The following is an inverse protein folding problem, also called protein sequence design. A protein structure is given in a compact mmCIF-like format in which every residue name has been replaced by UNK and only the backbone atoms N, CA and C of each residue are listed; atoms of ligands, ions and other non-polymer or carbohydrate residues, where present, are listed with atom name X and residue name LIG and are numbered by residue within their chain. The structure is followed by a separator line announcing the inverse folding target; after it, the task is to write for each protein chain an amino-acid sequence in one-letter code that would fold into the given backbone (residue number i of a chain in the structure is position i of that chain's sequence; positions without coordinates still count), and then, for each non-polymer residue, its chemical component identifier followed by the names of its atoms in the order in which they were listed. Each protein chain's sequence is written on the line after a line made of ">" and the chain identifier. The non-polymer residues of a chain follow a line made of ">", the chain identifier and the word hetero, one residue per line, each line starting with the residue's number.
data_IF_314196947206
#
_entry.id   IF_314196947206
#
_cell.length_a   1.000
_cell.length_b   1.000
_cell.length_c   1.000
_cell.angle_alpha   90.00
_cell.angle_beta   90.00
_cell.angle_gamma   90.00
#
_symmetry.space_group_name_H-M   'P 1'
#
loop_
_entity.id
_entity.type
_entity.pdbx_description
1 polymer ?
#
# COMPACT_ATOMS: atom_id res chain seq x y z
N UNK A 1 -22.26 -71.05 4.12
CA UNK A 1 -21.55 -69.87 5.16
C UNK A 1 -21.70 -68.28 5.30
N UNK A 2 -22.45 -68.21 5.78
CA UNK A 2 -23.15 -66.64 5.86
C UNK A 2 -22.29 -65.73 7.02
N UNK A 3 -21.68 -64.77 7.01
CA UNK A 3 -20.86 -64.11 7.75
C UNK A 3 -21.91 -62.66 7.80
N UNK A 4 -22.13 -62.98 9.21
CA UNK A 4 -22.78 -61.59 9.68
C UNK A 4 -22.07 -60.93 10.39
N UNK A 5 -21.46 -59.73 9.64
CA UNK A 5 -20.58 -58.32 9.94
C UNK A 5 -21.85 -57.76 10.88
N UNK A 6 -21.67 -57.75 12.21
CA UNK A 6 -22.23 -56.99 13.04
C UNK A 6 -21.94 -55.54 12.79
N UNK A 7 -22.70 -54.58 12.65
CA UNK A 7 -22.89 -53.39 12.54
C UNK A 7 -22.82 -52.64 13.84
N UNK A 8 -21.53 -52.01 14.25
CA UNK A 8 -21.37 -51.54 15.52
C UNK A 8 -22.05 -49.90 15.17
N UNK A 9 -23.32 -49.75 16.08
CA UNK A 9 -23.54 -48.25 15.56
C UNK A 9 -22.80 -47.26 16.59
N UNK A 10 -22.60 -46.00 15.61
CA UNK A 10 -22.22 -45.13 16.89
C UNK A 10 -22.46 -44.42 18.18
N UNK A 11 -22.10 -44.64 18.61
CA UNK A 11 -22.00 -44.12 20.18
C UNK A 11 -22.18 -42.47 19.97
N UNK A 12 -22.79 -42.33 21.41
CA UNK A 12 -23.16 -40.89 21.60
C UNK A 12 -22.34 -39.90 21.86
N UNK A 13 -21.50 -40.87 22.45
CA UNK A 13 -19.92 -39.76 22.56
C UNK A 13 -19.10 -39.71 21.55
N UNK A 14 -19.14 -40.72 20.47
CA UNK A 14 -18.58 -41.08 19.16
C UNK A 14 -18.95 -39.52 18.63
N UNK A 15 -19.99 -39.41 18.04
CA UNK A 15 -20.63 -37.60 17.90
C UNK A 15 -20.11 -36.57 18.43
N UNK A 16 -20.31 -36.64 19.76
CA UNK A 16 -19.82 -35.28 20.55
C UNK A 16 -18.54 -35.04 20.24
N UNK A 17 -17.50 -36.04 20.44
CA UNK A 17 -16.14 -35.72 20.28
C UNK A 17 -15.65 -35.19 18.53
N UNK A 18 -16.74 -35.72 17.49
CA UNK A 18 -16.52 -35.35 16.02
C UNK A 18 -17.22 -33.80 15.90
N UNK A 19 -18.13 -33.23 16.73
CA UNK A 19 -18.39 -32.21 16.81
C UNK A 19 -17.28 -31.03 17.45
N UNK A 20 -16.82 -32.04 18.51
CA UNK A 20 -15.73 -31.40 18.98
C UNK A 20 -14.75 -30.43 18.26
N UNK A 21 -14.04 -31.65 17.51
CA UNK A 21 -12.90 -31.70 16.27
C UNK A 21 -13.29 -31.06 15.38
N UNK A 22 -14.31 -31.11 14.72
CA UNK A 22 -14.86 -30.49 13.65
C UNK A 22 -15.06 -28.65 14.15
N UNK A 23 -15.47 -28.53 15.34
CA UNK A 23 -15.31 -27.44 15.78
C UNK A 23 -13.97 -26.25 15.90
N UNK A 24 -13.11 -27.39 16.19
CA UNK A 24 -11.80 -26.70 16.47
C UNK A 24 -11.27 -26.55 15.22
N UNK A 25 -11.56 -27.08 14.17
CA UNK A 25 -11.01 -27.01 12.68
C UNK A 25 -12.01 -26.05 12.30
N UNK A 26 -13.12 -25.74 12.31
CA UNK A 26 -13.45 -24.47 12.01
C UNK A 26 -13.22 -23.11 12.01
N UNK A 27 -12.40 -23.02 13.66
CA UNK A 27 -12.32 -21.70 14.27
C UNK A 27 -10.75 -21.69 13.75
N UNK A 28 -10.04 -22.77 13.61
CA UNK A 28 -8.54 -22.90 12.78
C UNK A 28 -9.05 -21.91 11.52
N UNK A 29 -9.94 -22.50 10.55
CA UNK A 29 -10.28 -21.79 9.42
C UNK A 29 -10.22 -20.21 9.16
N UNK A 30 -11.49 -19.84 10.27
CA UNK A 30 -11.91 -18.24 10.64
C UNK A 30 -10.68 -17.76 10.92
N UNK A 31 -10.02 -18.28 11.65
CA UNK A 31 -8.47 -17.56 12.21
C UNK A 31 -7.57 -17.20 10.99
N UNK A 32 -7.64 -18.11 9.87
CA UNK A 32 -6.75 -18.13 9.02
C UNK A 32 -7.67 -17.00 7.82
N UNK A 33 -8.96 -17.17 7.94
CA UNK A 33 -9.34 -15.83 6.69
C UNK A 33 -9.13 -14.57 7.30
N UNK A 34 -9.14 -14.49 8.67
CA UNK A 34 -8.65 -12.95 9.18
C UNK A 34 -7.54 -12.77 8.77
N UNK A 35 -6.44 -13.60 9.16
CA UNK A 35 -4.92 -13.50 9.29
C UNK A 35 -4.91 -13.05 7.27
N UNK A 36 -5.67 -14.11 6.50
CA UNK A 36 -5.62 -13.87 4.95
C UNK A 36 -6.15 -12.27 4.82
N UNK A 37 -7.20 -12.06 5.42
CA UNK A 37 -8.02 -10.17 4.91
C UNK A 37 -6.93 -9.42 5.13
N UNK A 38 -6.31 -9.43 6.40
CA UNK A 38 -5.53 -8.21 7.32
C UNK A 38 -4.01 -8.49 6.16
N UNK A 39 -3.44 -9.45 5.84
CA UNK A 39 -2.49 -9.16 4.77
C UNK A 39 -2.79 -8.69 3.42
N UNK A 40 -4.36 -9.13 3.03
CA UNK A 40 -4.80 -8.51 1.64
C UNK A 40 -5.20 -7.08 1.70
N UNK A 41 -5.18 -6.61 3.10
CA UNK A 41 -5.56 -5.22 3.34
C UNK A 41 -3.93 -4.18 3.47
N UNK A 42 -3.07 -4.84 3.62
CA UNK A 42 -1.62 -4.27 4.06
C UNK A 42 -1.07 -3.93 2.34
N UNK A 43 -1.66 -4.87 1.79
CA UNK A 43 -1.37 -5.29 0.35
C UNK A 43 -1.52 -4.01 -0.58
N UNK A 44 -3.20 -3.95 -0.49
CA UNK A 44 -4.32 -2.98 -0.65
C UNK A 44 -3.66 -1.09 -0.69
N UNK A 45 -3.31 -1.19 0.55
CA UNK A 45 -2.99 0.12 1.08
C UNK A 45 -0.85 0.65 0.75
N UNK A 46 -0.21 -0.50 0.43
CA UNK A 46 0.79 0.00 0.05
C UNK A 46 0.27 0.17 -1.70
N UNK A 47 -0.19 -0.60 -2.42
CA UNK A 47 -0.84 -0.20 -3.69
C UNK A 47 -1.26 0.30 -4.01
N UNK A 48 -1.98 1.62 -3.07
CA UNK A 48 -2.77 2.65 -3.24
C UNK A 48 -1.66 3.89 -2.89
N UNK A 49 -0.61 3.88 -2.10
CA UNK A 49 0.20 4.71 -1.62
C UNK A 49 1.41 5.00 -2.85
N UNK A 50 1.62 3.45 -3.97
CA UNK A 50 2.27 3.35 -5.00
C UNK A 50 1.76 4.10 -6.18
N UNK A 51 0.27 4.42 -6.64
CA UNK A 51 -0.08 4.89 -7.43
C UNK A 51 0.01 6.10 -6.93
N UNK A 52 -0.27 6.70 -5.68
CA UNK A 52 -0.17 7.96 -5.10
C UNK A 52 1.46 8.61 -5.28
N UNK A 53 2.27 7.47 -4.97
CA UNK A 53 3.25 8.21 -5.50
C UNK A 53 3.99 8.32 -7.13
N UNK A 54 3.04 7.41 -7.99
CA UNK A 54 3.31 7.53 -9.40
C UNK A 54 2.24 8.74 -10.00
N UNK A 55 1.15 9.42 -9.37
CA UNK A 55 0.47 10.41 -9.69
C UNK A 55 1.24 11.38 -9.75
N UNK A 56 1.90 11.62 -8.43
CA UNK A 56 2.88 13.02 -7.51
C UNK A 56 3.87 13.14 -9.02
N UNK A 57 4.38 11.65 -9.97
CA UNK A 57 5.40 11.94 -10.97
C UNK A 57 4.84 12.67 -11.63
N UNK A 58 3.62 12.14 -12.06
CA UNK A 58 2.72 12.52 -13.60
C UNK A 58 2.71 14.04 -13.13
N UNK A 59 2.41 14.48 -12.09
CA UNK A 59 2.20 16.08 -11.74
C UNK A 59 3.78 17.05 -11.79
N UNK A 60 5.07 16.00 -11.84
CA UNK A 60 6.13 16.36 -11.83
C UNK A 60 6.52 16.88 -13.22
N UNK A 61 5.74 15.51 -14.65
CA UNK A 61 6.20 15.52 -15.99
C UNK A 61 5.58 16.27 -16.39
N UNK A 62 3.89 17.01 -16.10
CA UNK A 62 3.31 18.16 -16.40
C UNK A 62 3.88 19.48 -16.22
N UNK A 63 4.78 19.38 -15.20
CA UNK A 63 5.44 20.32 -14.40
C UNK A 63 6.49 21.16 -15.33
N UNK A 64 6.90 20.10 -16.28
CA UNK A 64 8.30 20.14 -17.12
C UNK A 64 8.36 21.57 -18.13
N UNK A 65 9.30 22.13 -17.81
CA UNK A 65 9.18 23.80 -18.91
C UNK A 65 10.45 23.74 -19.63
N UNK A 66 9.62 23.88 -20.78
CA UNK A 66 10.72 24.15 -22.07
C UNK A 66 10.52 25.95 -22.32
N UNK A 67 12.63 26.02 -22.86
CA UNK A 67 12.77 26.99 -23.15
C UNK A 67 13.00 27.12 -24.75
N UNK A 68 13.34 28.74 -25.50
CA UNK A 68 13.53 28.98 -26.94
C UNK A 68 14.56 27.86 -27.15
N UNK A 69 15.32 27.36 -27.09
CA UNK A 69 16.45 26.53 -27.51
C UNK A 69 15.86 24.78 -27.50
N UNK A 70 15.10 24.22 -26.62
CA UNK A 70 14.01 23.38 -26.53
C UNK A 70 14.67 22.45 -25.60
N UNK A 71 15.36 23.49 -24.25
CA UNK A 71 16.07 22.49 -23.34
C UNK A 71 14.59 22.68 -22.01
N UNK A 72 14.97 21.36 -21.70
CA UNK A 72 14.09 20.97 -20.37
C UNK A 72 14.42 21.40 -19.08
N UNK A 73 13.67 22.08 -18.34
CA UNK A 73 13.70 22.31 -16.68
C UNK A 73 13.04 21.91 -15.68
N UNK A 74 13.48 21.35 -14.60
CA UNK A 74 12.83 20.36 -13.86
C UNK A 74 11.95 21.37 -13.06
N UNK A 75 10.74 20.68 -12.49
CA UNK A 75 9.80 21.73 -11.62
C UNK A 75 10.13 21.36 -10.64
N UNK A 76 9.76 23.07 -9.77
CA UNK A 76 9.81 23.08 -8.14
C UNK A 76 8.71 21.61 -7.63
N UNK A 77 9.17 21.24 -6.20
CA UNK A 77 8.51 20.42 -5.82
C UNK A 77 7.01 21.41 -5.39
N UNK A 78 6.54 22.24 -5.51
CA UNK A 78 5.42 23.04 -5.48
C UNK A 78 4.32 22.31 -5.99
N UNK A 79 4.72 22.28 -7.55
CA UNK A 79 3.74 21.41 -8.23
C UNK A 79 2.87 20.51 -7.85
N UNK A 80 3.59 19.85 -7.00
CA UNK A 80 3.36 18.88 -5.94
C UNK A 80 2.66 18.86 -4.62
N UNK A 81 3.23 19.74 -3.91
CA UNK A 81 3.77 19.69 -2.83
C UNK A 81 1.92 21.04 -2.45
N UNK A 82 2.51 22.25 -3.02
CA UNK A 82 1.22 22.78 -3.16
C UNK A 82 -0.21 22.80 -4.09
N UNK A 83 0.07 22.03 -4.42
CA UNK A 83 -0.88 21.23 -5.70
C UNK A 83 -2.19 20.58 -5.19
N UNK A 84 -2.80 20.42 -6.16
CA UNK A 84 -4.02 19.63 -5.28
C UNK A 84 -3.73 18.21 -5.56
N UNK A 85 -2.65 17.37 -5.21
CA UNK A 85 -2.37 16.37 -4.82
C UNK A 85 -3.02 15.61 -3.33
N UNK A 86 -2.32 16.40 -2.51
CA UNK A 86 -2.70 16.13 -1.24
C UNK A 86 -4.35 16.02 -0.64
N UNK A 87 -5.08 16.79 -2.11
CA UNK A 87 -6.34 16.87 -1.80
C UNK A 87 -7.12 15.66 -2.59
N UNK A 88 -6.60 15.29 -3.47
CA UNK A 88 -6.69 13.89 -4.59
C UNK A 88 -6.76 13.01 -3.49
N UNK A 89 -5.02 12.42 -2.90
CA UNK A 89 -4.79 11.16 -1.81
C UNK A 89 -5.18 11.11 -1.03
N UNK A 90 -5.63 12.09 0.28
CA UNK A 90 -5.73 12.41 1.56
C UNK A 90 -6.81 11.65 1.61
N UNK A 91 -7.94 11.38 0.80
CA UNK A 91 -9.01 10.62 1.07
C UNK A 91 -9.12 9.09 0.56
N UNK A 92 -8.09 8.51 0.34
CA UNK A 92 -7.58 7.20 0.11
C UNK A 92 -6.17 6.78 1.06
N UNK A 93 -5.69 7.57 1.36
CA UNK A 93 -4.25 7.67 2.45
C UNK A 93 -5.02 8.20 4.03
N UNK A 94 -5.35 7.57 4.89
CA UNK A 94 -5.73 8.37 6.10
C UNK A 94 -4.64 8.83 6.55
N UNK A 95 -4.56 9.93 7.18
CA UNK A 95 -3.31 10.91 7.84
C UNK A 95 -1.93 11.17 7.11
N UNK A 96 -2.50 10.79 5.67
CA UNK A 96 -1.80 11.36 4.61
C UNK A 96 -1.11 12.92 5.15
N UNK A 97 0.07 12.77 5.93
CA UNK A 97 0.61 14.39 5.87
C UNK A 97 2.16 14.39 5.22
N UNK A 98 2.78 15.94 5.62
CA UNK A 98 4.11 15.81 5.57
C UNK A 98 3.81 16.50 3.75
N UNK A 99 5.01 17.01 3.03
CA UNK A 99 5.12 17.21 1.53
C UNK A 99 5.71 15.94 0.87
N UNK A 100 4.91 15.38 -0.24
CA UNK A 100 4.96 13.76 -0.36
C UNK A 100 6.55 14.57 -1.36
N UNK A 101 7.20 15.43 -1.96
CA UNK A 101 8.14 15.57 -3.31
C UNK A 101 9.17 16.23 -2.46
N UNK A 102 10.63 16.06 -2.04
CA UNK A 102 11.46 16.59 -2.14
C UNK A 102 11.98 17.58 -3.14
N UNK A 103 12.96 18.76 -2.96
CA UNK A 103 13.34 19.50 -3.95
C UNK A 103 14.05 18.41 -5.13
N UNK A 104 14.17 19.19 -6.44
CA UNK A 104 15.45 18.38 -7.46
C UNK A 104 16.64 17.88 -6.96
N UNK A 105 17.66 17.24 -7.00
CA UNK A 105 18.64 17.56 -6.96
C UNK A 105 19.54 17.84 -8.29
N UNK A 106 20.71 17.79 -8.66
CA UNK A 106 21.47 18.14 -10.25
C UNK A 106 20.86 17.73 -11.20
N UNK A 107 20.27 16.39 -11.09
CA UNK A 107 19.93 15.26 -12.56
C UNK A 107 18.30 15.37 -12.23
N UNK A 108 17.73 16.02 -11.51
CA UNK A 108 16.46 15.91 -11.45
C UNK A 108 15.78 14.90 -11.11
N UNK A 109 16.55 14.48 -9.99
CA UNK A 109 15.97 13.28 -9.18
C UNK A 109 15.21 14.04 -7.96
N UNK A 110 14.04 13.29 -7.80
CA UNK A 110 13.14 13.75 -6.98
C UNK A 110 12.93 12.28 -5.94
N UNK A 111 12.82 12.74 -4.81
CA UNK A 111 12.23 11.63 -3.71
C UNK A 111 11.09 12.01 -3.42
N UNK A 112 10.21 11.12 -3.98
CA UNK A 112 8.53 10.91 -3.17
C UNK A 112 8.15 10.12 -2.06
N UNK A 113 7.73 10.84 -1.18
CA UNK A 113 7.43 10.18 0.43
C UNK A 113 6.07 9.61 0.42
N UNK A 114 5.42 9.01 0.51
CA UNK A 114 4.11 8.58 0.97
C UNK A 114 4.19 7.87 2.26
N UNK A 115 3.90 9.12 3.27
CA UNK A 115 3.36 7.97 4.66
C UNK A 115 1.96 8.74 5.21
N UNK A 116 1.18 7.82 5.47
CA UNK A 116 0.00 7.49 6.34
C UNK A 116 0.16 6.80 7.43
N UNK A 117 -1.73 6.99 8.02
CA UNK A 117 -1.51 6.60 9.61
C UNK A 117 -2.14 5.35 9.61
N UNK A 118 -1.53 4.06 10.23
CA UNK A 118 -2.20 2.96 10.17
C UNK A 118 -2.31 2.83 11.62
N UNK A 119 -3.78 2.98 12.02
CA UNK A 119 -3.83 2.72 13.47
C UNK A 119 -3.81 1.42 14.31
N UNK A 120 -3.36 0.42 13.11
CA UNK A 120 -3.14 -0.89 14.12
C UNK A 120 -1.89 -1.15 14.82
N UNK A 121 -0.73 -0.71 14.51
CA UNK A 121 0.45 -0.60 14.02
C UNK A 121 0.89 0.71 15.39
N UNK A 122 0.66 0.90 16.09
CA UNK A 122 0.75 2.14 17.55
C UNK A 122 2.49 1.90 17.62
N UNK A 123 2.93 0.61 18.09
CA UNK A 123 4.68 0.55 17.71
C UNK A 123 5.47 0.39 16.99
N UNK A 124 5.41 0.77 15.60
CA UNK A 124 5.79 0.29 14.55
C UNK A 124 6.43 1.72 14.04
N UNK A 125 5.28 3.15 13.82
CA UNK A 125 5.49 3.82 13.60
C UNK A 125 4.77 4.41 12.02
N UNK A 126 4.41 4.97 11.69
CA UNK A 126 3.76 4.94 10.03
C UNK A 126 4.33 4.08 8.93
N UNK A 127 3.51 3.73 8.55
CA UNK A 127 3.94 2.83 7.14
C UNK A 127 4.72 3.83 5.88
N UNK A 128 6.00 3.97 5.51
CA UNK A 128 6.44 4.97 4.32
C UNK A 128 6.47 4.28 3.07
N UNK A 129 6.32 5.05 2.18
CA UNK A 129 6.61 4.79 0.88
C UNK A 129 7.72 5.64 0.44
N UNK A 130 8.82 4.97 -0.12
CA UNK A 130 9.70 5.64 -0.50
C UNK A 130 9.56 5.55 -2.17
N UNK A 131 9.42 6.89 -2.96
CA UNK A 131 9.76 6.17 -4.73
C UNK A 131 10.99 7.06 -5.09
N UNK A 132 11.97 6.70 -6.18
CA UNK A 132 12.67 7.95 -6.71
C UNK A 132 12.28 8.10 -8.29
N UNK A 133 12.22 8.97 -8.33
CA UNK A 133 12.06 9.40 -9.85
C UNK A 133 12.98 10.10 -10.39
N UNK A 134 13.05 10.23 -11.60
CA UNK A 134 14.04 11.23 -12.49
C UNK A 134 13.30 11.56 -13.57
N UNK A 135 13.75 12.67 -14.08
CA UNK A 135 12.67 13.57 -14.87
C UNK A 135 13.86 14.31 -16.26
N UNK A 136 13.35 14.12 -17.51
CA UNK A 136 14.17 14.88 -18.06
C UNK A 136 14.37 16.30 -18.08
N UNK A 137 15.81 16.54 -18.02
CA UNK A 137 16.10 18.24 -18.01
C UNK A 137 17.30 18.37 -16.87
N UNK A 138 17.62 20.07 -16.35
CA UNK A 138 18.22 20.30 -15.71
C UNK A 138 18.05 21.36 -14.65
N UNK A 139 18.29 20.98 -13.73
CA UNK A 139 17.95 22.34 -12.44
C UNK A 139 17.48 23.72 -12.82
N UNK A 140 16.76 24.41 -12.34
CA UNK A 140 16.93 25.42 -12.80
C UNK A 140 17.59 26.70 -11.88
N UNK A 141 18.62 26.92 -12.54
CA UNK A 141 19.57 27.55 -11.58
C UNK A 141 21.44 27.42 -11.55
N UNK A 142 21.43 26.96 -12.48
CA UNK A 142 23.24 26.48 -13.12
C UNK A 142 23.55 27.94 -14.11
N UNK A 143 23.87 28.96 -14.02
CA UNK A 143 24.28 30.85 -14.09
C UNK A 143 25.18 30.96 -12.91
#
# INVERSE_FOLDING_TARGET
>A
MNIKFRKNGFTLIEALIALVVLSIGLLGVAAMQLKALQSAHMGYQRAVASLAAQDAVEWLWAGLTEDANNNYYCPEEDVVNDGGWHDAWGKFLPGLNGSPVSSPSADCVYQITVSWDEGRYEDEGNPVFLYTARLLGTPSGGE
#
